data_IF_154244701013
#
_entry.id   IF_154244701013
#
_cell.length_a   1.000
_cell.length_b   1.000
_cell.length_c   1.000
_cell.angle_alpha   90.00
_cell.angle_beta   90.00
_cell.angle_gamma   90.00
#
_symmetry.space_group_name_H-M   'P 1'
#
loop_
_entity.id
_entity.type
_entity.pdbx_description
1 polymer ?
#
# COMPACT_ATOMS: atom_id res chain seq x y z
N UNK A 1 -8.64 38.87 -11.63
CA UNK A 1 -7.30 38.67 -11.96
C UNK A 1 -6.88 36.80 -11.89
N UNK A 2 -6.88 35.82 -11.07
CA UNK A 2 -6.88 34.51 -11.29
C UNK A 2 -6.79 33.77 -12.57
N UNK A 3 -7.91 34.05 -13.53
CA UNK A 3 -8.06 33.75 -14.70
C UNK A 3 -7.57 34.44 -15.67
N UNK A 4 -6.52 35.25 -15.74
CA UNK A 4 -5.58 35.79 -16.51
C UNK A 4 -4.27 35.11 -16.03
N UNK A 5 -3.87 34.64 -15.22
CA UNK A 5 -2.99 33.85 -14.58
C UNK A 5 -3.33 32.20 -14.81
N UNK A 6 -3.94 32.05 -14.72
CA UNK A 6 -4.47 30.46 -15.30
C UNK A 6 -4.13 30.41 -16.75
N UNK A 7 -4.50 31.41 -17.33
CA UNK A 7 -4.89 31.42 -19.10
C UNK A 7 -3.42 32.10 -19.31
N UNK A 8 -2.07 32.30 -18.53
CA UNK A 8 -0.88 32.66 -18.86
C UNK A 8 -0.31 31.02 -18.65
N UNK A 9 -0.71 30.39 -17.96
CA UNK A 9 0.13 29.62 -17.55
C UNK A 9 -0.34 28.14 -17.99
N UNK A 10 -2.05 28.17 -18.60
CA UNK A 10 -2.19 27.17 -19.33
C UNK A 10 -1.27 27.30 -20.96
N UNK A 11 -1.28 28.39 -21.36
CA UNK A 11 -1.03 28.68 -22.66
C UNK A 11 0.84 28.78 -22.62
N UNK A 12 1.45 28.92 -21.49
CA UNK A 12 2.72 28.43 -21.42
C UNK A 12 3.42 26.68 -21.60
N UNK A 13 1.88 25.84 -20.72
CA UNK A 13 2.41 24.51 -20.32
C UNK A 13 2.05 24.12 -21.95
N UNK A 14 0.91 24.82 -22.96
CA UNK A 14 1.14 24.33 -24.05
C UNK A 14 2.17 24.51 -25.14
N UNK A 15 3.07 25.37 -24.60
CA UNK A 15 3.90 26.16 -25.80
C UNK A 15 4.97 24.74 -25.35
N UNK A 16 5.52 24.09 -23.88
CA UNK A 16 6.57 23.29 -23.76
C UNK A 16 6.06 22.16 -23.59
N UNK A 17 5.11 21.72 -24.50
CA UNK A 17 4.78 20.30 -24.23
C UNK A 17 4.87 18.58 -24.00
N UNK A 18 6.27 18.94 -24.19
CA UNK A 18 6.86 17.80 -24.30
C UNK A 18 7.32 17.49 -22.57
N UNK A 19 8.67 18.45 -22.53
CA UNK A 19 8.58 19.08 -21.25
C UNK A 19 7.75 18.97 -20.22
N UNK A 20 6.59 19.71 -20.36
CA UNK A 20 5.25 19.21 -19.82
C UNK A 20 4.52 18.03 -19.53
N UNK A 21 4.54 17.46 -20.81
CA UNK A 21 4.17 15.77 -20.67
C UNK A 21 4.67 14.92 -19.50
N UNK A 22 6.19 15.21 -19.51
CA UNK A 22 6.99 14.07 -18.99
C UNK A 22 7.05 14.04 -17.58
N UNK A 23 7.01 15.64 -17.20
CA UNK A 23 6.87 16.10 -15.70
C UNK A 23 5.14 15.85 -14.94
N UNK A 24 3.84 16.38 -15.94
CA UNK A 24 2.86 15.74 -15.33
C UNK A 24 2.81 13.75 -15.71
N UNK A 25 3.30 13.55 -16.27
CA UNK A 25 3.33 11.94 -16.41
C UNK A 25 3.82 11.28 -15.37
N UNK A 26 5.34 11.74 -14.55
CA UNK A 26 6.42 11.31 -13.81
C UNK A 26 5.23 11.43 -12.61
N UNK A 27 5.06 12.53 -12.45
CA UNK A 27 4.52 13.41 -11.17
C UNK A 27 2.90 12.13 -11.01
N UNK A 28 2.23 11.99 -11.88
CA UNK A 28 1.36 11.22 -11.51
C UNK A 28 1.51 10.25 -11.18
N UNK A 29 2.42 9.11 -12.10
CA UNK A 29 2.28 7.96 -11.86
C UNK A 29 3.35 7.68 -10.62
N UNK A 30 3.78 8.46 -9.94
CA UNK A 30 4.82 8.51 -9.13
C UNK A 30 3.30 8.89 -7.36
N UNK A 31 2.77 9.26 -7.75
CA UNK A 31 1.54 9.69 -6.94
C UNK A 31 0.77 8.48 -7.14
N UNK A 32 0.31 8.03 -8.24
CA UNK A 32 -0.42 6.53 -8.56
C UNK A 32 0.15 5.47 -7.62
N UNK A 33 1.56 5.08 -7.52
CA UNK A 33 2.34 4.25 -7.17
C UNK A 33 2.21 4.56 -5.50
N UNK A 34 2.46 5.66 -4.77
CA UNK A 34 1.92 6.37 -3.68
C UNK A 34 1.00 5.80 -3.24
N UNK A 35 0.17 6.31 -3.86
CA UNK A 35 -1.96 6.26 -3.46
C UNK A 35 -2.16 4.14 -3.46
N UNK A 36 -1.94 3.41 -4.27
CA UNK A 36 -1.57 1.91 -4.34
C UNK A 36 -0.97 1.58 -3.17
N UNK A 37 0.30 1.66 -3.13
CA UNK A 37 0.78 1.30 -1.83
C UNK A 37 0.31 1.74 -0.34
N UNK A 38 -0.59 2.76 -0.33
CA UNK A 38 -1.56 3.08 0.99
C UNK A 38 -2.03 2.60 0.73
N UNK A 39 -3.50 2.08 -0.07
CA UNK A 39 -4.65 1.27 -0.06
C UNK A 39 -3.95 0.35 0.20
N UNK A 40 -2.93 -0.72 -0.01
CA UNK A 40 -2.82 -2.25 -0.18
C UNK A 40 -2.91 -2.08 1.58
N UNK A 41 -1.88 -1.42 2.00
CA UNK A 41 -1.57 -1.47 3.77
C UNK A 41 -2.57 -1.72 4.19
N UNK A 42 -3.15 -0.37 3.63
CA UNK A 42 -4.96 -0.15 4.40
C UNK A 42 -5.93 -1.05 4.27
N UNK A 43 -5.55 -1.76 3.46
CA UNK A 43 -6.70 -3.07 2.66
C UNK A 43 -5.79 -4.11 3.44
N UNK A 44 -4.88 -4.57 3.76
CA UNK A 44 -4.07 -6.13 5.03
C UNK A 44 -4.31 -5.43 6.33
N UNK A 45 -4.56 -4.26 6.31
CA UNK A 45 -4.90 -4.24 8.55
C UNK A 45 -6.25 -4.06 8.32
N UNK A 46 -6.66 -3.81 7.23
CA UNK A 46 -8.84 -4.15 7.57
C UNK A 46 -8.77 -5.73 7.66
N UNK A 47 -8.25 -6.52 7.16
CA UNK A 47 -8.46 -8.02 7.48
C UNK A 47 -8.58 -8.67 8.82
N UNK A 48 -7.94 -7.62 9.82
CA UNK A 48 -8.13 -8.15 11.01
C UNK A 48 -9.00 -7.53 11.90
N UNK A 49 -9.43 -6.69 11.34
CA UNK A 49 -10.53 -5.40 11.84
C UNK A 49 -12.00 -6.28 11.56
N UNK A 50 -12.11 -7.41 10.49
CA UNK A 50 -13.91 -7.31 10.51
C UNK A 50 -14.33 -8.73 11.35
N UNK A 51 -13.34 -8.74 12.23
CA UNK A 51 -14.15 -9.69 13.62
C UNK A 51 -14.45 -8.21 14.41
N UNK A 52 -16.13 -8.82 15.09
CA UNK A 52 -16.99 -8.02 16.04
C UNK A 52 -15.64 -7.96 17.54
N UNK A 53 -14.60 -8.76 17.59
CA UNK A 53 -13.99 -9.17 18.97
C UNK A 53 -12.65 -9.04 18.34
N UNK A 54 -12.09 -8.37 17.35
CA UNK A 54 -11.08 -9.13 16.78
C UNK A 54 -9.50 -8.72 17.48
N UNK A 55 -9.67 -7.94 18.54
CA UNK A 55 -8.67 -8.18 19.73
C UNK A 55 -8.27 -9.29 20.48
N UNK A 56 -9.49 -10.43 20.62
CA UNK A 56 -9.54 -11.41 21.57
C UNK A 56 -8.96 -12.77 20.58
N UNK A 57 -9.38 -12.30 19.11
CA UNK A 57 -9.18 -13.59 18.43
C UNK A 57 -7.22 -13.50 18.32
N UNK A 58 -6.54 -14.68 18.57
CA UNK A 58 -5.55 -15.17 18.26
C UNK A 58 -5.09 -15.98 17.74
N UNK A 59 -3.92 -16.03 16.70
CA UNK A 59 -3.79 -17.28 15.89
C UNK A 59 -2.66 -18.17 16.47
N UNK A 60 -2.96 -19.23 16.76
CA UNK A 60 -2.26 -20.49 17.08
C UNK A 60 -1.21 -20.77 16.17
N UNK A 61 0.49 -21.17 16.63
CA UNK A 61 1.12 -21.33 15.72
C UNK A 61 1.99 -22.34 16.40
N UNK A 62 2.49 -23.28 15.40
CA UNK A 62 3.57 -24.31 16.24
C UNK A 62 4.74 -23.88 16.01
N UNK A 63 5.96 -23.90 17.19
CA UNK A 63 7.39 -23.90 17.53
C UNK A 63 7.84 -24.85 17.61
N UNK A 64 8.70 -25.61 16.73
CA UNK A 64 9.03 -27.01 17.14
C UNK A 64 10.58 -26.27 17.04
N UNK A 65 11.37 -26.46 18.33
CA UNK A 65 12.84 -26.51 18.83
C UNK A 65 13.61 -28.04 18.87
N UNK A 66 14.35 -27.89 17.96
CA UNK A 66 15.54 -29.25 17.69
C UNK A 66 16.44 -28.16 18.20
N UNK A 67 17.69 -29.45 19.15
CA UNK A 67 18.59 -29.32 19.30
C UNK A 67 19.61 -28.06 18.40
N UNK A 68 19.63 -28.08 17.38
CA UNK A 68 20.04 -27.21 15.86
C UNK A 68 19.26 -26.19 15.57
N UNK A 69 18.50 -26.12 15.53
CA UNK A 69 17.28 -25.65 14.95
C UNK A 69 15.86 -25.29 15.30
N UNK A 70 15.28 -23.99 15.57
CA UNK A 70 14.03 -23.96 15.34
C UNK A 70 13.54 -23.76 14.04
N UNK A 71 12.14 -24.03 14.19
CA UNK A 71 11.20 -24.04 12.58
C UNK A 71 10.04 -23.59 13.08
N UNK A 72 9.30 -22.50 12.65
CA UNK A 72 7.96 -21.88 12.93
C UNK A 72 7.35 -22.03 11.63
N UNK A 73 5.83 -22.89 12.53
CA UNK A 73 4.90 -23.12 11.27
C UNK A 73 3.72 -22.71 10.99
N UNK A 74 3.21 -21.74 10.11
CA UNK A 74 1.69 -21.04 10.25
C UNK A 74 0.56 -21.52 10.49
N UNK A 75 1.06 -23.09 10.70
CA UNK A 75 -0.35 -23.94 10.80
C UNK A 75 0.13 -25.05 11.62
N UNK A 76 -0.95 -25.65 12.28
CA UNK A 76 -1.12 -26.40 13.52
C UNK A 76 -0.94 -27.66 12.59
N UNK A 77 -0.33 -28.92 13.16
CA UNK A 77 -0.96 -29.78 13.12
C UNK A 77 -2.69 -30.67 13.09
N UNK A 78 -3.08 -31.57 12.64
CA UNK A 78 -4.15 -32.13 13.24
C UNK A 78 -3.92 -32.62 14.39
N UNK A 79 -3.03 -32.97 14.68
CA UNK A 79 -3.02 -34.18 15.82
C UNK A 79 -2.63 -33.32 17.05
N UNK A 80 -2.49 -32.15 16.89
CA UNK A 80 -2.29 -30.63 18.23
C UNK A 80 -3.54 -30.11 18.39
N UNK A 81 -4.44 -29.82 17.59
CA UNK A 81 -5.62 -29.33 17.62
C UNK A 81 -6.72 -30.25 18.43
#
# INVERSE_FOLDING_TARGET
MLRNYLKIALRNLAKHRINTAINIAGLSIGMACCLLIVLFVADERSFDRHWAEGERVYRVALERKYPDRASKYATIPPSYA
#
